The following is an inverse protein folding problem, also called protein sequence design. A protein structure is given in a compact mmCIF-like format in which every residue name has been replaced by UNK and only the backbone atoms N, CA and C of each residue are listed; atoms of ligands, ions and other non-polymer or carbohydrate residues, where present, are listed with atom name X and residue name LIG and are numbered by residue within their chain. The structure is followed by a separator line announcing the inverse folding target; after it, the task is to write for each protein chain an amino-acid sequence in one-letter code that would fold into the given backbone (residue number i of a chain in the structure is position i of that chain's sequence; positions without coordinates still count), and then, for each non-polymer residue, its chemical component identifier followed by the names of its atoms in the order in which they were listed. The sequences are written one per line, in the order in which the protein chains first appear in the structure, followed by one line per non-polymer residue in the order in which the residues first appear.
data_IF_115742707756
#
_entry.id   IF_115742707756
#
_cell.length_a   1.000
_cell.length_b   1.000
_cell.length_c   1.000
_cell.angle_alpha   90.00
_cell.angle_beta   90.00
_cell.angle_gamma   90.00
#
_symmetry.space_group_name_H-M   'P 1'
#
loop_
_entity.id
_entity.type
_entity.pdbx_description
1 polymer ?
#
# COMPACT_ATOMS: atom_id res chain seq x y z
N UNK A 1 -13.73 29.85 1.80
CA UNK A 1 -12.51 30.21 1.21
C UNK A 1 -11.19 29.45 2.72
N UNK A 2 -10.20 29.14 2.36
CA UNK A 2 -8.94 28.57 3.58
C UNK A 2 -8.54 29.94 3.81
N UNK A 3 -8.04 29.71 4.74
CA UNK A 3 -7.12 30.78 5.49
C UNK A 3 -5.75 30.91 5.33
N UNK A 4 -4.86 29.83 4.25
CA UNK A 4 -3.52 29.71 3.79
C UNK A 4 -2.90 29.42 5.18
N UNK A 5 -2.91 29.79 6.48
CA UNK A 5 -1.67 29.36 7.72
C UNK A 5 -1.75 28.06 8.26
N UNK A 6 -1.16 28.01 8.65
CA UNK A 6 -1.02 26.60 9.66
C UNK A 6 -1.73 26.83 10.75
N UNK A 7 -2.50 25.61 11.42
CA UNK A 7 -2.98 25.90 12.30
C UNK A 7 -2.07 25.16 13.43
N UNK A 8 -2.55 25.21 14.73
CA UNK A 8 -1.93 25.04 15.50
C UNK A 8 -2.18 23.33 16.19
N UNK A 9 -1.85 22.51 16.68
CA UNK A 9 -2.19 21.34 17.19
C UNK A 9 -3.86 21.11 17.90
N UNK A 10 -3.88 22.02 18.76
CA UNK A 10 -4.72 22.24 19.51
C UNK A 10 -5.79 22.89 18.80
N UNK A 11 -6.17 23.37 17.60
CA UNK A 11 -7.30 23.82 16.21
C UNK A 11 -7.34 22.67 15.30
N UNK A 12 -6.35 21.83 14.91
CA UNK A 12 -6.54 20.46 14.48
C UNK A 12 -7.57 19.37 14.60
N UNK A 13 -7.71 19.47 16.25
CA UNK A 13 -7.95 18.47 17.04
C UNK A 13 -10.02 18.86 17.08
N UNK A 14 -10.13 20.09 16.82
CA UNK A 14 -11.43 20.46 17.49
C UNK A 14 -12.30 19.97 16.42
N UNK A 15 -12.21 19.88 15.09
CA UNK A 15 -12.94 19.60 13.59
C UNK A 15 -12.79 18.36 13.46
N UNK A 16 -12.47 17.38 13.91
CA UNK A 16 -12.36 15.87 13.21
C UNK A 16 -13.90 15.27 13.14
N UNK A 17 -14.26 15.07 11.47
CA UNK A 17 -15.12 14.41 10.95
C UNK A 17 -14.76 13.35 10.08
N UNK A 18 -15.73 12.17 10.09
CA UNK A 18 -15.48 10.94 9.50
C UNK A 18 -15.88 11.19 7.88
N UNK A 19 -15.26 11.44 7.18
CA UNK A 19 -15.11 11.00 5.41
C UNK A 19 -15.21 9.82 5.21
N UNK A 20 -15.51 9.71 3.88
CA UNK A 20 -15.26 8.67 2.89
C UNK A 20 -14.01 9.43 2.15
N UNK A 21 -12.71 8.84 2.00
CA UNK A 21 -11.96 8.75 1.24
C UNK A 21 -11.56 7.53 0.92
N UNK A 22 -10.96 7.73 -0.74
CA UNK A 22 -10.52 6.95 -2.05
C UNK A 22 -9.30 5.91 -1.15
N UNK A 23 -9.82 4.90 -1.12
CA UNK A 23 -8.65 3.46 -0.42
C UNK A 23 -7.97 3.13 -2.22
N UNK A 24 -6.63 3.32 -2.62
CA UNK A 24 -6.50 2.73 -3.36
C UNK A 24 -5.07 2.00 -3.07
N UNK A 25 -4.87 0.89 -3.95
CA UNK A 25 -3.47 0.42 -4.18
C UNK A 25 -2.63 0.31 -4.89
N UNK A 26 -1.17 1.03 -5.41
CA UNK A 26 -0.35 1.00 -6.24
C UNK A 26 0.66 0.23 -6.48
N UNK A 27 1.16 -0.40 -7.65
CA UNK A 27 2.54 -1.31 -7.62
C UNK A 27 3.30 -0.68 -8.30
N UNK A 28 4.58 -1.37 -7.80
CA UNK A 28 5.90 -0.24 -8.18
C UNK A 28 6.68 -1.72 -8.78
N UNK A 29 7.44 -1.75 -9.67
CA UNK A 29 8.13 -2.71 -9.90
C UNK A 29 9.65 -2.27 -9.62
N UNK A 30 10.27 -3.81 -9.58
CA UNK A 30 11.48 -3.61 -8.69
C UNK A 30 12.68 -3.05 -9.68
N UNK A 31 13.76 -2.64 -9.13
CA UNK A 31 14.82 -2.01 -10.65
C UNK A 31 15.27 -3.11 -11.11
N UNK A 32 15.97 -4.50 -10.24
CA UNK A 32 16.18 -5.52 -10.89
C UNK A 32 15.72 -6.41 -11.27
N UNK A 33 14.22 -6.53 -10.78
CA UNK A 33 13.24 -7.32 -11.84
C UNK A 33 12.08 -6.88 -11.88
N UNK A 34 11.99 -6.26 -13.26
CA UNK A 34 10.44 -5.94 -13.34
C UNK A 34 9.36 -6.58 -13.52
N UNK A 35 9.51 -7.77 -13.31
CA UNK A 35 8.33 -8.93 -13.76
C UNK A 35 7.90 -8.65 -11.71
N UNK A 36 8.40 -8.75 -11.44
CA UNK A 36 8.12 -8.44 -9.41
C UNK A 36 8.58 -6.93 -9.09
N UNK A 37 6.75 -6.75 -8.58
CA UNK A 37 6.14 -6.04 -8.27
C UNK A 37 6.08 -5.40 -6.76
N UNK A 38 6.12 -4.55 -6.07
CA UNK A 38 5.95 -4.11 -4.86
C UNK A 38 4.79 -3.46 -4.92
N UNK A 39 4.03 -3.79 -3.92
CA UNK A 39 2.51 -3.19 -3.73
C UNK A 39 1.79 -2.10 -2.37
N UNK A 40 1.44 -1.13 -2.69
CA UNK A 40 1.71 0.20 -1.37
C UNK A 40 0.07 0.17 -1.22
N UNK A 41 -0.44 0.54 -0.40
CA UNK A 41 -2.11 1.33 -0.33
C UNK A 41 -1.59 2.66 0.44
N UNK A 42 -2.58 3.20 0.20
CA UNK A 42 -2.85 4.40 0.20
C UNK A 42 -3.86 5.23 0.28
N UNK A 43 -4.33 6.02 0.80
CA UNK A 43 -5.73 6.78 1.54
C UNK A 43 -5.82 7.91 0.34
N UNK A 44 -4.35 8.72 -0.07
CA UNK A 44 -4.18 9.98 -0.32
C UNK A 44 -3.50 9.94 -1.92
N UNK A 45 -4.19 9.95 -2.52
CA UNK A 45 -3.61 9.56 -4.25
C UNK A 45 -3.06 10.45 -4.61
N UNK A 46 -3.22 11.89 -4.01
CA UNK A 46 -3.05 13.03 -4.69
C UNK A 46 -1.23 13.13 -4.13
N UNK A 47 -0.49 12.47 -3.23
CA UNK A 47 0.87 12.25 -2.87
C UNK A 47 1.63 11.18 -3.82
N UNK A 48 0.91 10.49 -4.32
CA UNK A 48 1.81 9.56 -5.54
C UNK A 48 2.70 10.09 -6.32
N UNK A 49 2.48 11.55 -6.67
CA UNK A 49 3.33 12.26 -7.47
C UNK A 49 4.90 12.52 -7.06
N UNK A 50 4.51 12.99 -6.19
CA UNK A 50 5.84 13.29 -4.89
C UNK A 50 6.06 12.17 -4.07
N UNK A 51 6.33 10.06 -4.27
CA UNK A 51 6.30 10.13 -4.03
C UNK A 51 8.18 9.47 -3.96
N UNK A 52 8.85 9.28 -3.18
CA UNK A 52 10.34 9.33 -2.85
C UNK A 52 11.10 8.34 -2.55
N UNK A 53 9.71 7.38 -1.90
CA UNK A 53 10.56 6.13 -0.84
C UNK A 53 8.94 5.24 -0.30
N UNK A 54 9.88 4.02 -0.69
CA UNK A 54 8.95 2.72 -0.19
C UNK A 54 9.11 2.51 1.16
N UNK A 55 8.53 2.74 2.86
CA UNK A 55 9.17 2.20 3.58
C UNK A 55 8.44 0.65 3.99
N UNK A 56 9.37 -0.53 4.21
CA UNK A 56 9.04 -1.39 4.56
C UNK A 56 9.30 -1.88 6.15
N UNK A 57 8.62 -2.68 6.84
CA UNK A 57 9.12 -2.89 8.04
C UNK A 57 9.85 -4.31 8.00
N UNK A 58 10.96 -4.04 8.97
CA UNK A 58 12.20 -4.93 8.85
C UNK A 58 11.46 -6.30 9.44
N UNK A 59 10.92 -6.50 10.49
CA UNK A 59 10.09 -7.31 11.49
C UNK A 59 8.81 -7.75 11.28
N UNK A 60 8.49 -7.54 9.67
CA UNK A 60 7.27 -7.86 9.39
C UNK A 60 7.46 -9.45 8.29
N UNK A 61 6.00 -10.06 7.75
CA UNK A 61 6.45 -10.97 7.02
C UNK A 61 6.28 -10.68 5.75
N UNK A 62 7.02 -10.53 5.05
CA UNK A 62 6.48 -10.53 3.56
C UNK A 62 6.30 -11.47 2.76
N UNK A 63 5.33 -11.98 1.40
CA UNK A 63 5.14 -13.30 0.84
C UNK A 63 5.26 -12.49 -0.72
N UNK A 64 5.83 -12.91 -1.38
CA UNK A 64 5.91 -13.14 -3.09
C UNK A 64 5.17 -13.88 -3.54
N UNK A 65 3.66 -13.37 -4.42
CA UNK A 65 2.67 -14.14 -4.65
C UNK A 65 2.29 -13.61 -6.14
N UNK A 66 1.85 -14.86 -7.00
CA UNK A 66 1.96 -15.07 -8.16
C UNK A 66 -0.05 -14.53 -8.05
N UNK A 67 -0.31 -13.57 -9.00
CA UNK A 67 -1.81 -12.78 -8.90
C UNK A 67 -2.09 -14.07 -10.44
N UNK A 68 -3.31 -14.55 -10.29
CA UNK A 68 -3.32 -15.31 -11.32
C UNK A 68 -4.50 -14.88 -12.41
N UNK A 69 -5.23 -13.75 -11.92
CA UNK A 69 -6.08 -12.97 -12.38
C UNK A 69 -5.31 -12.15 -13.75
N UNK A 70 -4.16 -11.60 -13.63
CA UNK A 70 -2.83 -10.32 -14.01
C UNK A 70 -1.81 -11.27 -14.68
N UNK A 71 -1.44 -12.65 -14.12
CA UNK A 71 -0.39 -13.31 -14.04
C UNK A 71 1.27 -12.56 -14.12
N UNK A 72 0.60 -11.45 -13.06
CA UNK A 72 1.57 -10.89 -12.26
C UNK A 72 2.33 -10.98 -11.15
N UNK A 73 3.39 -10.99 -10.50
CA UNK A 73 4.11 -11.68 -8.76
C UNK A 73 4.20 -9.87 -8.19
N UNK A 74 3.47 -10.01 -7.52
CA UNK A 74 3.61 -8.89 -6.66
C UNK A 74 3.97 -9.37 -4.94
N UNK A 75 4.76 -8.24 -4.38
CA UNK A 75 5.35 -8.98 -2.84
C UNK A 75 4.06 -7.58 -1.98
N UNK A 76 3.72 -8.47 -1.14
CA UNK A 76 3.21 -7.26 0.34
C UNK A 76 3.11 -8.01 1.52
N UNK A 77 2.89 -7.54 2.65
CA UNK A 77 2.47 -8.19 3.37
C UNK A 77 1.68 -9.34 3.99
N UNK A 78 1.92 -10.19 4.21
CA UNK A 78 0.99 -11.54 4.67
C UNK A 78 -0.24 -11.43 4.95
N UNK A 79 -0.03 -10.35 6.53
CA UNK A 79 -1.46 -9.74 7.32
C UNK A 79 -2.34 -8.83 6.34
N UNK A 80 -1.93 -8.57 5.08
CA UNK A 80 -2.54 -7.48 4.39
C UNK A 80 -3.35 -7.91 2.94
N UNK A 81 -2.59 -9.45 2.83
CA UNK A 81 -3.37 -10.54 2.13
C UNK A 81 -4.61 -10.46 2.07
N UNK A 82 -5.61 -11.04 2.89
CA UNK A 82 -6.72 -10.49 3.46
C UNK A 82 -7.14 -9.78 3.21
N UNK A 83 -6.93 -8.41 3.18
CA UNK A 83 -7.87 -7.32 2.58
C UNK A 83 -7.47 -6.69 1.13
N UNK A 84 -6.79 -7.71 0.24
CA UNK A 84 -6.43 -7.38 -0.82
C UNK A 84 -7.11 -8.19 -1.65
N UNK A 85 -7.02 -9.55 -1.22
CA UNK A 85 -7.67 -10.82 -1.90
C UNK A 85 -9.00 -11.38 -1.36
N UNK A 86 -10.18 -11.48 -1.33
CA UNK A 86 -11.53 -11.46 -1.00
C UNK A 86 -11.20 -13.48 -1.20
N UNK A 87 -10.75 -14.06 -2.32
CA UNK A 87 -10.62 -14.90 -2.73
C UNK A 87 -9.51 -15.41 -2.59
N UNK A 88 -9.49 -16.56 -1.82
CA UNK A 88 -7.98 -17.78 -1.76
C UNK A 88 -7.37 -17.81 -3.33
N UNK A 89 -8.00 -18.36 -4.41
CA UNK A 89 -8.22 -18.89 -5.43
C UNK A 89 -7.90 -17.57 -6.23
N UNK A 90 -7.57 -16.69 -6.01
CA UNK A 90 -6.72 -15.65 -6.92
C UNK A 90 -5.87 -15.69 -6.93
N UNK A 91 -4.79 -16.33 -6.42
CA UNK A 91 -3.42 -15.37 -5.83
C UNK A 91 -2.70 -17.19 -5.62
N UNK A 92 -1.77 -17.50 -5.62
CA UNK A 92 -0.42 -18.54 -5.34
C UNK A 92 0.72 -17.69 -4.64
N UNK A 93 0.96 -18.32 -3.66
CA UNK A 93 2.21 -17.95 -2.89
C UNK A 93 3.17 -18.86 -3.19
N UNK A 94 4.11 -17.71 -3.73
CA UNK A 94 5.61 -18.29 -3.79
C UNK A 94 6.68 -18.42 -3.35
N UNK A 95 6.95 -17.35 -2.79
CA UNK A 95 7.63 -17.46 -1.61
C UNK A 95 7.48 -16.51 -0.27
N UNK A 96 8.32 -17.10 0.74
CA UNK A 96 7.87 -16.40 2.40
C UNK A 96 9.16 -15.31 2.20
N UNK A 97 9.04 -14.11 2.33
CA UNK A 97 10.58 -13.52 2.46
C UNK A 97 10.27 -13.72 4.23
N UNK A 98 11.07 -14.22 4.68
CA UNK A 98 11.67 -14.53 6.03
C UNK A 98 13.00 -13.78 6.49
N UNK A 99 13.37 -13.05 7.32
CA UNK A 99 14.65 -12.56 7.92
C UNK A 99 15.12 -13.69 8.39
#
# INVERSE_FOLDING_TARGET
MACCTPLSNFEAGQNYKDIYDPAVWVSFPLTDDATVKLVAWTTTPWTLPSNIALCVNANSIYVKILDKTRNEVFILMEKRLSELYNKPDSYQILERLVK
#
